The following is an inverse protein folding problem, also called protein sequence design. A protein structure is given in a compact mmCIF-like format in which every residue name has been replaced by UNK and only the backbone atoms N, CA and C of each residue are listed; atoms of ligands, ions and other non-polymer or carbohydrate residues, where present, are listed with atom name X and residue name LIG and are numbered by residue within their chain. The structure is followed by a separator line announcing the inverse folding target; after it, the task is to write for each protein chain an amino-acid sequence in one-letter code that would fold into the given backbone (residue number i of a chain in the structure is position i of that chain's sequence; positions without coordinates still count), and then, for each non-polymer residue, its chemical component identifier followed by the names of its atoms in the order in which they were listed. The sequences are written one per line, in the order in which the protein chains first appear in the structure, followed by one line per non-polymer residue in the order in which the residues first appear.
data_IF_931837333433
#
_entry.id   IF_931837333433
#
_cell.length_a   1.000
_cell.length_b   1.000
_cell.length_c   1.000
_cell.angle_alpha   90.00
_cell.angle_beta   90.00
_cell.angle_gamma   90.00
#
_symmetry.space_group_name_H-M   'P 1'
#
loop_
_entity.id
_entity.type
_entity.pdbx_description
1 polymer ?
#
# COMPACT_ATOMS: atom_id res chain seq x y z
N UNK A 1 -5.55 27.55 24.53
CA UNK A 1 -4.29 26.49 23.89
C UNK A 1 -4.95 25.13 23.33
N UNK A 2 -4.55 25.15 21.79
CA UNK A 2 -4.82 23.81 21.36
C UNK A 2 -3.80 22.84 21.85
N UNK A 3 -4.31 21.99 22.45
CA UNK A 3 -3.71 20.20 22.37
C UNK A 3 -3.22 19.57 21.39
N UNK A 4 -1.95 19.63 21.40
CA UNK A 4 -1.47 18.52 20.27
C UNK A 4 -1.84 17.60 20.87
N UNK A 5 -2.48 16.93 20.23
CA UNK A 5 -2.67 14.91 20.49
C UNK A 5 -1.44 14.36 20.11
N UNK A 6 -1.01 13.40 20.35
CA UNK A 6 0.24 12.59 20.28
C UNK A 6 -0.44 11.50 18.90
N UNK A 7 0.56 11.80 18.31
CA UNK A 7 0.57 10.86 16.77
C UNK A 7 0.08 9.75 16.71
N UNK A 8 -0.84 9.11 16.48
CA UNK A 8 -1.69 8.08 16.40
C UNK A 8 -0.64 6.66 15.81
N UNK A 9 -0.04 6.88 15.34
CA UNK A 9 0.59 6.14 15.01
C UNK A 9 1.85 5.76 15.72
N UNK A 10 2.19 6.87 16.86
CA UNK A 10 3.37 6.24 17.61
C UNK A 10 2.49 5.67 19.31
N UNK A 11 1.59 6.22 19.25
CA UNK A 11 0.63 5.21 20.69
C UNK A 11 0.40 3.73 20.03
N UNK A 12 0.05 3.79 18.88
CA UNK A 12 -0.16 1.93 18.53
C UNK A 12 1.08 1.51 18.77
N UNK A 13 2.25 1.83 18.23
CA UNK A 13 3.67 1.25 18.63
C UNK A 13 4.25 1.04 19.68
N UNK A 14 3.72 2.22 20.44
CA UNK A 14 3.85 2.22 22.15
C UNK A 14 3.36 1.14 22.53
N UNK A 15 2.06 1.07 22.20
CA UNK A 15 1.02 -0.15 22.49
C UNK A 15 1.48 -1.39 22.35
N UNK A 16 1.92 -1.74 21.10
CA UNK A 16 1.98 -2.97 20.59
C UNK A 16 3.23 -3.44 20.81
N UNK A 17 4.10 -2.91 20.78
CA UNK A 17 5.83 -2.95 20.48
C UNK A 17 6.03 -3.72 19.36
N UNK A 18 7.41 -4.41 19.81
CA UNK A 18 7.54 -5.11 18.37
C UNK A 18 8.82 -4.46 17.23
N UNK A 19 8.46 -4.63 16.07
CA UNK A 19 9.45 -4.05 15.00
C UNK A 19 8.56 -3.63 13.20
N UNK A 20 8.99 -2.80 13.43
CA UNK A 20 7.98 -2.42 12.19
C UNK A 20 9.18 -2.39 10.83
N UNK A 21 9.15 -3.32 9.70
CA UNK A 21 9.22 -3.21 8.55
C UNK A 21 8.56 -2.69 7.37
N UNK A 22 9.73 -1.71 6.54
CA UNK A 22 9.12 -0.85 5.57
C UNK A 22 9.75 -1.85 3.85
N UNK A 23 8.94 -1.83 3.56
CA UNK A 23 9.58 -2.78 2.00
C UNK A 23 8.98 -1.61 0.84
N UNK A 24 9.87 -1.47 -0.39
CA UNK A 24 9.60 -1.22 -1.30
C UNK A 24 8.97 -1.53 -2.08
N UNK A 25 7.67 -1.37 -2.91
CA UNK A 25 7.61 -2.10 -4.11
C UNK A 25 8.35 -2.06 -5.67
N UNK A 26 8.55 -3.27 -6.01
CA UNK A 26 9.42 -2.94 -7.15
C UNK A 26 8.60 -3.23 -8.31
N UNK A 27 8.49 -2.17 -9.18
CA UNK A 27 7.97 -2.14 -10.74
C UNK A 27 9.28 -2.18 -11.43
N UNK A 28 8.81 -2.92 -12.92
CA UNK A 28 9.86 -3.39 -13.95
C UNK A 28 9.25 -1.96 -14.77
N UNK A 29 8.12 -1.31 -14.74
CA UNK A 29 7.88 -0.11 -15.30
C UNK A 29 9.12 0.88 -14.89
N UNK A 30 8.69 1.24 -13.25
CA UNK A 30 9.02 2.32 -12.58
C UNK A 30 11.33 1.41 -12.17
N UNK A 31 11.97 1.96 -13.20
CA UNK A 31 13.23 1.68 -12.38
C UNK A 31 13.70 2.35 -11.69
N UNK A 32 14.88 1.77 -10.44
CA UNK A 32 15.32 2.74 -9.94
C UNK A 32 16.10 3.86 -9.66
N UNK A 33 15.78 4.84 -9.48
CA UNK A 33 16.66 6.21 -9.29
C UNK A 33 18.00 5.83 -9.04
N UNK A 34 18.51 4.96 -8.33
CA UNK A 34 19.95 4.71 -7.81
C UNK A 34 20.10 3.18 -8.81
N UNK A 35 20.88 3.22 -10.42
CA UNK A 35 20.86 2.13 -10.98
C UNK A 35 21.65 0.69 -10.12
N UNK A 36 22.23 1.45 -8.76
CA UNK A 36 23.23 0.57 -8.21
C UNK A 36 22.35 -0.95 -7.51
N UNK A 37 21.11 -0.19 -7.08
CA UNK A 37 20.28 -0.80 -6.66
C UNK A 37 19.72 -2.39 -7.21
N UNK A 38 20.36 -2.89 -7.43
CA UNK A 38 19.62 -4.70 -8.16
C UNK A 38 18.75 -5.33 -7.09
N UNK A 39 18.53 -5.58 -6.01
CA UNK A 39 17.83 -6.04 -4.76
C UNK A 39 17.34 -5.18 -3.67
N UNK A 40 16.64 -5.71 -3.38
CA UNK A 40 15.63 -5.06 -2.28
C UNK A 40 16.56 -4.84 -1.11
N UNK A 41 15.92 -3.39 -0.65
CA UNK A 41 16.38 -2.81 0.42
C UNK A 41 15.00 -3.04 1.59
N UNK A 42 15.46 -4.01 2.41
CA UNK A 42 14.47 -3.10 3.79
C UNK A 42 14.41 -2.81 4.76
N UNK A 43 13.70 -1.93 5.43
CA UNK A 43 14.09 -0.77 6.81
C UNK A 43 13.05 -1.56 7.91
N UNK A 44 14.21 -2.00 8.92
CA UNK A 44 13.37 -2.44 10.00
C UNK A 44 14.13 -1.89 11.15
N UNK A 45 13.08 -1.28 12.04
CA UNK A 45 12.75 -0.40 12.74
C UNK A 45 12.08 -0.79 14.27
N UNK A 46 12.63 -1.09 15.15
CA UNK A 46 12.04 -1.19 16.55
C UNK A 46 11.22 -0.38 16.79
N UNK A 47 9.96 -1.10 17.45
CA UNK A 47 8.76 -0.01 17.44
C UNK A 47 9.04 0.91 18.70
N UNK A 48 10.02 0.71 20.12
CA UNK A 48 10.27 0.74 20.99
C UNK A 48 11.65 1.01 20.98
N UNK A 49 12.47 2.15 22.17
CA UNK A 49 13.62 1.74 22.13
C UNK A 49 14.44 2.73 21.62
N UNK A 50 15.64 3.72 21.82
CA UNK A 50 16.83 4.01 21.22
C UNK A 50 17.75 3.17 21.30
N UNK A 51 18.01 2.24 21.49
CA UNK A 51 19.62 1.36 22.24
C UNK A 51 20.02 0.42 21.36
N UNK A 52 19.51 0.30 20.19
CA UNK A 52 20.28 -0.63 19.05
C UNK A 52 21.09 0.64 17.89
N UNK A 53 22.37 0.26 17.62
CA UNK A 53 23.36 0.71 16.86
C UNK A 53 22.54 0.04 15.51
N UNK A 54 22.74 0.68 14.47
CA UNK A 54 22.37 0.68 13.10
C UNK A 54 23.13 -0.12 12.88
N UNK A 55 22.71 -1.21 12.17
CA UNK A 55 23.14 -2.80 11.35
C UNK A 55 22.55 -3.26 10.04
N UNK A 56 23.37 -3.72 9.02
CA UNK A 56 23.08 -4.32 7.97
C UNK A 56 23.02 -5.85 8.47
N UNK A 57 21.81 -6.42 8.10
CA UNK A 57 21.99 -7.84 7.26
C UNK A 57 21.61 -8.19 5.60
N UNK A 58 22.66 -9.20 5.55
CA UNK A 58 22.72 -9.44 4.35
C UNK A 58 22.04 -10.93 4.07
N UNK A 59 21.30 -11.18 2.62
CA UNK A 59 20.47 -11.92 2.39
C UNK A 59 20.51 -12.35 1.14
N UNK A 60 20.17 -13.37 0.90
CA UNK A 60 20.25 -14.11 -0.62
C UNK A 60 19.81 -13.05 -1.91
N UNK A 61 18.47 -12.16 -1.16
CA UNK A 61 17.78 -11.63 -2.42
C UNK A 61 17.47 -10.20 -1.46
N UNK A 62 18.41 -9.64 -1.04
CA UNK A 62 18.91 -8.02 -0.96
C UNK A 62 19.48 -8.07 0.49
N UNK A 63 19.07 -6.68 1.46
CA UNK A 63 19.49 -6.28 2.57
C UNK A 63 18.07 -6.02 3.36
N UNK A 64 18.39 -6.32 4.94
CA UNK A 64 17.68 -5.72 5.91
C UNK A 64 18.41 -4.39 6.45
N UNK A 65 17.83 -3.70 6.72
CA UNK A 65 18.57 -2.24 7.67
C UNK A 65 18.00 -2.08 8.70
N UNK A 66 18.68 -2.21 9.99
CA UNK A 66 18.04 -2.34 10.98
C UNK A 66 18.33 -0.69 11.33
N UNK A 67 17.40 -0.63 12.01
CA UNK A 67 17.63 1.34 12.10
C UNK A 67 17.09 2.10 13.42
N UNK A 68 17.47 2.74 14.13
CA UNK A 68 17.31 3.43 15.19
C UNK A 68 16.18 4.14 14.89
N UNK A 69 14.96 4.31 15.91
CA UNK A 69 13.31 4.77 15.87
C UNK A 69 13.16 6.28 15.03
N UNK A 70 14.21 7.36 15.22
CA UNK A 70 14.37 8.15 14.60
C UNK A 70 15.40 8.36 12.94
N UNK A 71 16.26 7.52 12.73
CA UNK A 71 16.70 7.73 11.56
C UNK A 71 15.80 6.78 10.64
N UNK A 72 15.47 6.14 10.83
CA UNK A 72 14.05 5.09 10.53
C UNK A 72 13.08 5.60 9.37
N UNK A 73 12.48 6.38 9.84
CA UNK A 73 11.75 7.42 9.20
C UNK A 73 12.27 7.56 8.07
N UNK A 74 13.23 8.51 7.84
CA UNK A 74 14.04 9.32 6.98
C UNK A 74 14.62 8.40 5.72
N UNK A 75 15.28 6.82 6.48
CA UNK A 75 16.11 6.42 5.48
C UNK A 75 14.73 5.23 4.92
N UNK A 76 13.63 4.79 5.97
CA UNK A 76 12.79 4.11 4.95
C UNK A 76 12.36 5.22 3.44
N UNK A 77 11.93 5.95 3.68
CA UNK A 77 11.52 7.26 2.60
C UNK A 77 12.85 7.46 1.44
N UNK A 78 14.13 7.61 1.81
CA UNK A 78 15.40 7.65 1.14
C UNK A 78 15.20 6.03 0.36
N UNK A 79 14.62 5.21 1.45
CA UNK A 79 14.58 3.93 0.48
C UNK A 79 13.85 3.35 -0.59
N UNK A 80 12.48 3.80 -0.32
CA UNK A 80 11.69 4.06 -0.88
C UNK A 80 11.16 5.00 -2.46
N UNK A 81 12.36 6.11 -2.43
CA UNK A 81 12.27 6.84 -3.28
C UNK A 81 13.44 6.73 -4.25
N UNK A 82 14.37 6.16 -3.46
CA UNK A 82 15.55 5.37 -4.54
C UNK A 82 15.33 4.38 -5.32
N UNK A 83 14.27 3.12 -5.27
CA UNK A 83 13.73 2.31 -5.94
C UNK A 83 12.80 2.98 -6.82
N UNK A 84 11.94 3.73 -6.23
CA UNK A 84 11.23 4.38 -7.29
C UNK A 84 10.45 5.55 -6.79
N UNK A 85 9.08 5.44 -6.14
CA UNK A 85 8.28 6.36 -5.41
C UNK A 85 7.94 6.41 -4.06
N UNK A 86 8.18 7.45 -3.08
CA UNK A 86 7.83 7.40 -1.97
C UNK A 86 6.32 6.75 -1.37
N UNK A 87 5.58 6.85 -2.45
CA UNK A 87 3.94 5.84 -2.15
C UNK A 87 3.58 4.32 -2.58
N UNK A 88 4.86 3.97 -2.88
CA UNK A 88 5.40 2.63 -3.33
C UNK A 88 6.18 1.83 -2.18
N UNK A 89 5.47 1.58 -0.98
CA UNK A 89 6.12 1.15 0.46
C UNK A 89 5.08 0.74 0.94
N UNK A 90 5.49 -0.79 1.30
CA UNK A 90 4.49 -1.43 2.54
C UNK A 90 5.13 -1.43 3.54
N UNK A 91 4.14 -0.66 5.16
CA UNK A 91 4.47 -1.76 6.23
C UNK A 91 3.81 -2.16 6.76
N UNK A 92 4.63 -3.13 7.69
CA UNK A 92 3.76 -3.48 8.85
C UNK A 92 4.60 -3.96 10.21
N UNK A 93 3.56 -3.28 10.84
CA UNK A 93 4.21 -3.49 12.40
C UNK A 93 3.88 -5.48 12.71
N UNK A 94 5.21 -5.65 13.19
CA UNK A 94 5.47 -7.16 13.90
C UNK A 94 5.72 -7.09 15.49
N UNK A 95 4.61 -7.53 16.07
CA UNK A 95 4.67 -7.51 17.27
C UNK A 95 5.88 -8.32 17.90
N UNK A 96 6.11 -8.48 19.63
CA UNK A 96 6.60 -9.49 19.66
C UNK A 96 5.68 -10.81 20.18
N UNK A 97 4.25 -10.38 20.11
CA UNK A 97 2.92 -11.65 19.99
C UNK A 97 3.39 -11.66 18.22
N UNK A 98 3.49 -12.80 17.96
CA UNK A 98 3.31 -13.49 16.55
C UNK A 98 1.44 -13.41 15.88
N UNK A 99 0.58 -13.47 16.91
CA UNK A 99 -0.84 -13.50 16.64
C UNK A 99 -1.39 -11.76 16.54
N UNK A 100 -0.78 -10.78 17.15
CA UNK A 100 -0.90 -9.59 16.34
C UNK A 100 -0.09 -9.01 15.46
N UNK A 101 -0.67 -7.81 14.32
CA UNK A 101 -0.30 -7.58 13.52
C UNK A 101 -0.71 -6.21 13.25
N UNK A 102 -0.06 -4.86 12.74
CA UNK A 102 -0.23 -4.01 12.30
C UNK A 102 -0.20 -3.18 11.29
N UNK A 103 -0.97 -3.68 9.93
CA UNK A 103 -0.60 -2.73 8.96
C UNK A 103 -0.57 -0.95 9.18
N UNK A 104 0.93 -0.67 8.98
CA UNK A 104 0.96 1.04 8.66
C UNK A 104 0.50 1.92 7.81
N UNK A 105 -0.60 2.67 8.08
CA UNK A 105 -1.27 3.52 6.99
C UNK A 105 -0.23 4.41 6.17
N UNK A 106 -0.26 4.78 5.40
CA UNK A 106 1.20 5.76 4.24
C UNK A 106 0.43 7.32 4.73
N UNK A 107 1.20 8.32 4.97
CA UNK A 107 0.96 9.44 4.95
C UNK A 107 -0.42 9.81 3.91
N UNK A 108 -1.40 10.91 5.18
CA UNK A 108 -1.93 11.65 3.79
C UNK A 108 -1.39 12.89 2.96
N UNK A 109 -1.82 12.19 1.70
CA UNK A 109 -1.36 13.51 1.03
C UNK A 109 -2.28 15.03 1.05
N UNK A 110 -1.86 15.43 2.01
CA UNK A 110 -2.82 16.85 1.98
C UNK A 110 -2.80 17.40 1.13
N UNK A 111 -1.98 17.65 -0.50
CA UNK A 111 -1.95 18.46 -1.45
C UNK A 111 -3.13 17.28 -2.40
N UNK A 112 -2.73 16.24 -2.42
CA UNK A 112 -4.28 15.81 -3.53
C UNK A 112 -5.23 15.92 -2.65
N UNK A 113 -5.37 15.72 -0.90
CA UNK A 113 -6.52 15.95 -0.46
C UNK A 113 -7.78 17.48 -0.74
N UNK A 114 -6.27 18.29 -0.63
CA UNK A 114 -7.00 19.52 -1.27
C UNK A 114 -7.45 19.66 -2.54
N UNK A 115 -6.99 19.05 -3.83
CA UNK A 115 -7.18 19.21 -4.95
C UNK A 115 -8.52 18.22 -5.21
N UNK A 116 -9.10 17.30 -4.17
CA UNK A 116 -10.15 16.64 -4.14
C UNK A 116 -11.28 17.92 -3.37
N UNK A 117 -10.85 18.17 -2.64
CA UNK A 117 -12.50 18.84 -1.92
C UNK A 117 -12.42 20.47 -3.03
N UNK A 118 -11.97 20.29 -3.67
CA UNK A 118 -11.43 21.62 -4.92
C UNK A 118 -12.33 20.96 -6.00
N UNK A 119 -12.50 19.39 -6.23
CA UNK A 119 -13.25 19.05 -7.41
C UNK A 119 -12.15 18.88 -8.46
N UNK A 120 -10.74 19.15 -8.46
CA UNK A 120 -9.44 19.22 -9.01
C UNK A 120 -9.38 17.48 -9.31
N UNK A 121 -9.20 16.97 -10.56
CA UNK A 121 -8.69 15.36 -11.10
C UNK A 121 -7.18 15.20 -10.63
N UNK A 122 -7.00 14.05 -9.58
CA UNK A 122 -5.42 13.77 -8.77
C UNK A 122 -5.51 12.43 -9.25
N UNK A 123 -4.38 12.13 -9.60
CA UNK A 123 -3.36 10.72 -9.91
C UNK A 123 -2.87 10.27 -8.92
N UNK A 124 -2.88 10.26 -7.51
CA UNK A 124 -2.24 9.55 -6.30
C UNK A 124 -2.67 7.89 -7.03
N UNK A 125 -1.12 7.20 -6.24
CA UNK A 125 -0.87 5.95 -6.18
C UNK A 125 -1.88 5.10 -5.33
N UNK A 126 -2.70 4.59 -5.59
CA UNK A 126 -3.44 3.67 -4.59
C UNK A 126 -2.81 2.20 -4.63
N UNK A 127 -2.07 2.14 -5.28
CA UNK A 127 -1.72 0.55 -5.14
C UNK A 127 -0.75 -0.47 -3.79
N UNK A 128 -0.12 0.90 -3.02
CA UNK A 128 0.37 0.13 -1.36
C UNK A 128 -1.31 0.23 -0.78
N UNK A 129 -1.74 0.80 -1.04
CA UNK A 129 -2.91 0.77 0.08
C UNK A 129 -3.52 -0.63 -0.48
N UNK A 130 -4.01 -0.98 -1.74
CA UNK A 130 -4.48 -2.09 -1.88
C UNK A 130 -3.34 -3.20 -1.78
N UNK A 131 -2.25 -3.60 -1.98
CA UNK A 131 -1.15 -4.30 -1.41
C UNK A 131 -1.16 -4.84 0.10
N UNK A 132 -1.54 -3.39 0.94
CA UNK A 132 -1.81 -3.85 2.39
C UNK A 132 -2.93 -4.03 2.71
N UNK A 133 -4.48 -4.09 2.15
CA UNK A 133 -5.39 -4.62 2.27
C UNK A 133 -5.43 -6.11 2.19
N UNK A 134 -4.86 -6.57 1.19
CA UNK A 134 -4.53 -7.93 0.85
C UNK A 134 -3.71 -8.69 1.81
N UNK A 135 -2.52 -7.77 2.07
CA UNK A 135 -1.64 -8.51 3.41
C UNK A 135 -2.22 -8.97 4.84
N UNK A 136 -3.25 -8.01 4.85
CA UNK A 136 -4.56 -8.09 6.07
C UNK A 136 -5.41 -9.25 6.04
N UNK A 137 -5.91 -9.16 4.84
CA UNK A 137 -7.30 -9.97 4.49
C UNK A 137 -6.26 -11.44 4.35
N UNK A 138 -5.13 -11.50 3.65
CA UNK A 138 -4.33 -13.12 4.05
C UNK A 138 -4.09 -13.43 5.20
N UNK A 139 -3.84 -12.22 6.55
CA UNK A 139 -3.82 -12.68 8.10
C UNK A 139 -4.77 -12.84 8.34
N UNK A 140 -6.03 -12.49 8.65
CA UNK A 140 -7.01 -12.94 8.98
C UNK A 140 -7.51 -14.07 8.86
N UNK A 141 -7.29 -14.67 7.67
CA UNK A 141 -7.63 -15.93 7.17
C UNK A 141 -6.88 -16.78 7.78
N UNK A 142 -5.39 -16.71 8.24
CA UNK A 142 -4.70 -17.47 8.96
C UNK A 142 -5.68 -18.04 10.38
N UNK A 143 -6.78 -17.01 11.06
CA UNK A 143 -6.76 -17.21 12.12
C UNK A 143 -8.05 -17.79 12.22
N UNK A 144 -8.86 -17.59 10.65
CA UNK A 144 -10.70 -17.81 10.25
C UNK A 144 -11.08 -19.15 9.61
N UNK A 145 -9.37 -19.84 9.08
CA UNK A 145 -9.59 -20.44 7.85
C UNK A 145 -10.60 -20.12 6.60
N UNK A 146 -10.52 -19.05 6.42
CA UNK A 146 -11.54 -18.49 5.04
C UNK A 146 -10.76 -18.97 3.90
N UNK A 147 -11.08 -19.68 2.75
CA UNK A 147 -10.58 -19.81 1.61
C UNK A 147 -10.75 -18.92 0.47
N UNK A 148 -12.01 -18.35 0.50
CA UNK A 148 -12.38 -17.48 -0.41
C UNK A 148 -11.85 -16.46 -0.46
N UNK A 149 -11.76 -16.02 1.12
CA UNK A 149 -10.96 -14.30 1.22
C UNK A 149 -9.44 -14.09 0.65
N UNK A 150 -9.18 -15.77 1.11
CA UNK A 150 -7.45 -16.11 0.76
C UNK A 150 -7.36 -15.69 -0.93
N UNK A 151 -8.16 -16.09 -1.82
CA UNK A 151 -8.87 -16.53 -3.25
C UNK A 151 -8.93 -15.10 -3.83
N UNK A 152 -9.97 -14.09 -3.26
CA UNK A 152 -10.29 -12.55 -3.29
C UNK A 152 -8.64 -11.67 -3.12
N UNK A 153 -7.82 -12.01 -2.53
CA UNK A 153 -6.75 -11.64 -2.10
C UNK A 153 -5.53 -11.43 -2.92
N UNK A 154 -5.46 -12.72 -3.06
CA UNK A 154 -4.51 -13.19 -4.51
C UNK A 154 -4.80 -12.57 -5.97
N UNK A 155 -6.49 -12.61 -5.67
CA UNK A 155 -6.55 -12.19 -7.38
C UNK A 155 -6.58 -10.69 -7.42
N UNK A 156 -6.63 -10.12 -6.24
CA UNK A 156 -6.56 -8.25 -6.30
C UNK A 156 -5.13 -8.14 -6.13
N UNK A 157 -4.02 -9.26 -5.72
CA UNK A 157 -2.30 -8.79 -5.77
C UNK A 157 -2.36 -8.84 -7.31
N UNK A 158 -3.07 -9.71 -7.87
CA UNK A 158 -2.68 -10.20 -8.95
C UNK A 158 -2.73 -9.16 -10.01
N UNK A 159 -4.25 -9.06 -10.18
CA UNK A 159 -4.69 -7.38 -11.25
C UNK A 159 -3.97 -6.31 -10.97
N UNK A 160 -3.44 -5.91 -9.37
CA UNK A 160 -2.56 -5.01 -9.38
C UNK A 160 -1.28 -5.11 -9.87
N UNK A 161 -0.34 -6.30 -9.65
CA UNK A 161 0.73 -6.71 -10.25
C UNK A 161 0.52 -6.83 -12.30
N UNK A 162 -0.58 -7.27 -12.32
CA UNK A 162 -0.93 -7.27 -13.74
C UNK A 162 -0.63 -5.60 -13.99
N UNK A 163 -1.46 -4.70 -13.73
CA UNK A 163 -1.55 -2.95 -13.82
C UNK A 163 -0.05 -2.54 -13.95
N UNK A 164 0.91 -3.03 -13.16
CA UNK A 164 2.50 -2.82 -12.97
C UNK A 164 3.16 -3.19 -14.67
N UNK A 165 2.08 -4.35 -15.04
CA UNK A 165 2.76 -4.30 -16.35
C UNK A 165 2.19 -3.67 -17.67
N UNK A 166 1.11 -3.46 -17.09
CA UNK A 166 0.06 -2.47 -18.25
C UNK A 166 1.06 -1.12 -18.63
N UNK A 167 0.20 -0.55 -19.88
CA UNK A 167 1.14 0.23 -20.71
C UNK A 167 0.71 1.92 -19.95
N UNK A 168 0.19 1.87 -19.15
CA UNK A 168 -0.59 3.39 -18.30
C UNK A 168 -0.89 3.11 -17.42
N UNK A 169 0.18 4.13 -16.19
CA UNK A 169 -0.09 3.95 -15.04
C UNK A 169 0.00 5.69 -14.07
N UNK A 170 -0.07 5.58 -12.99
CA UNK A 170 -0.73 6.94 -12.46
C UNK A 170 0.63 7.87 -12.90
N UNK A 171 0.11 9.04 -12.89
CA UNK A 171 1.02 9.91 -13.36
C UNK A 171 2.47 10.23 -12.96
N UNK A 172 2.55 9.37 -11.93
CA UNK A 172 4.04 9.62 -10.56
C UNK A 172 4.98 8.47 -10.68
N UNK A 173 4.76 7.44 -11.80
CA UNK A 173 5.21 6.22 -12.02
C UNK A 173 5.26 6.79 -13.46
N UNK A 174 4.51 7.17 -14.60
CA UNK A 174 4.81 7.64 -15.80
C UNK A 174 5.90 8.73 -16.31
N UNK A 175 5.70 9.44 -14.90
CA UNK A 175 6.69 10.56 -15.44
C UNK A 175 8.28 9.99 -14.51
N UNK A 176 8.29 9.28 -14.08
CA UNK A 176 10.12 8.26 -13.70
C UNK A 176 10.02 7.33 -15.25
N UNK A 177 9.10 7.37 -15.91
CA UNK A 177 9.70 6.28 -16.96
C UNK A 177 9.40 7.12 -18.27
N UNK A 178 8.53 7.94 -18.53
CA UNK A 178 8.83 8.61 -19.60
C UNK A 178 9.93 10.19 -19.50
N UNK A 179 10.16 10.52 -18.44
CA UNK A 179 10.89 11.91 -17.80
C UNK A 179 10.02 12.98 -17.28
N UNK A 180 10.21 13.94 -16.50
CA UNK A 180 9.87 14.76 -15.68
C UNK A 180 9.48 16.12 -17.20
N UNK A 181 8.13 16.18 -17.07
CA UNK A 181 7.47 17.31 -18.36
C UNK A 181 7.02 16.73 -19.39
N UNK A 182 7.52 15.49 -19.79
CA UNK A 182 6.46 14.77 -20.82
C UNK A 182 5.39 13.98 -20.83
N UNK A 183 5.08 13.88 -19.62
CA UNK A 183 3.94 13.84 -19.27
C UNK A 183 2.60 14.37 -19.23
N UNK A 184 1.96 14.00 -20.60
CA UNK A 184 -0.04 14.07 -20.72
C UNK A 184 -0.69 13.54 -19.83
N UNK A 185 -1.83 14.12 -19.52
CA UNK A 185 -3.05 13.84 -19.43
C UNK A 185 -3.76 12.42 -19.85
N UNK A 186 -3.44 12.21 -21.22
CA UNK A 186 -3.44 10.92 -21.88
C UNK A 186 -2.99 9.54 -21.52
N UNK A 187 -1.34 10.25 -21.05
CA UNK A 187 -0.31 9.13 -21.00
C UNK A 187 -0.59 8.44 -19.58
N UNK A 188 -1.44 8.77 -18.67
CA UNK A 188 -2.09 8.22 -17.56
C UNK A 188 -3.11 7.99 -17.27
N UNK A 189 -3.50 6.98 -15.89
CA UNK A 189 -4.30 7.77 -15.18
C UNK A 189 -4.48 7.88 -14.11
N UNK A 190 -6.11 8.56 -14.15
CA UNK A 190 -6.42 9.38 -12.62
C UNK A 190 -6.36 7.65 -11.37
N UNK A 191 -6.75 8.35 -10.54
CA UNK A 191 -6.66 7.36 -9.13
C UNK A 191 -8.10 6.83 -9.60
N UNK A 192 -8.69 7.08 -9.93
CA UNK A 192 -9.90 6.17 -10.13
C UNK A 192 -10.60 5.67 -11.26
N UNK A 193 -9.64 5.53 -12.28
CA UNK A 193 -8.98 5.08 -13.64
C UNK A 193 -8.36 3.88 -13.18
N UNK A 194 -7.36 4.49 -12.58
CA UNK A 194 -6.13 2.70 -12.34
C UNK A 194 -7.29 2.02 -11.19
N UNK A 195 -8.23 2.44 -10.11
CA UNK A 195 -9.04 1.78 -9.64
C UNK A 195 -9.76 0.60 -9.87
N UNK A 196 -10.68 1.53 -11.32
CA UNK A 196 -11.79 1.04 -12.23
C UNK A 196 -10.52 -0.22 -13.26
N UNK A 197 -9.60 -0.22 -13.80
CA UNK A 197 -8.25 -1.28 -14.70
C UNK A 197 -8.51 -2.46 -13.57
N UNK A 198 -8.00 -2.02 -12.24
CA UNK A 198 -7.75 -3.12 -11.56
C UNK A 198 -8.84 -4.12 -11.48
N UNK A 199 -10.15 -3.45 -11.26
CA UNK A 199 -11.54 -3.82 -11.04
C UNK A 199 -11.91 -5.23 -12.36
N UNK A 200 -11.80 -3.99 -13.35
CA UNK A 200 -11.82 -4.49 -14.79
C UNK A 200 -11.26 -6.11 -15.33
N UNK A 201 -9.96 -6.10 -14.70
CA UNK A 201 -8.65 -7.43 -14.75
C UNK A 201 -9.19 -8.25 -13.78
N UNK A 202 -9.56 -7.83 -12.26
CA UNK A 202 -10.78 -8.63 -11.63
C UNK A 202 -11.92 -9.84 -11.87
N UNK A 203 -13.08 -8.69 -12.83
CA UNK A 203 -14.00 -9.21 -13.53
C UNK A 203 -13.69 -10.34 -14.24
N UNK A 204 -12.83 -9.82 -15.22
CA UNK A 204 -12.07 -10.91 -16.38
C UNK A 204 -12.03 -12.25 -16.11
N UNK A 205 -11.33 -12.45 -15.14
CA UNK A 205 -10.51 -13.73 -14.67
C UNK A 205 -11.78 -14.36 -13.15
N UNK A 206 -12.56 -13.57 -12.75
CA UNK A 206 -13.77 -14.35 -11.68
C UNK A 206 -14.86 -14.97 -12.16
N UNK A 207 -14.97 -16.01 -11.54
CA UNK A 207 -15.99 -17.22 -11.80
C UNK A 207 -16.77 -17.23 -10.87
N UNK A 208 -16.87 -16.54 -9.70
CA UNK A 208 -17.76 -16.85 -8.95
C UNK A 208 -18.60 -15.43 -8.60
N UNK A 209 -19.82 -16.13 -7.89
CA UNK A 209 -21.29 -14.70 -8.07
C UNK A 209 -20.23 -13.68 -6.51
N UNK A 210 -20.19 -14.67 -5.65
CA UNK A 210 -19.40 -13.94 -4.31
C UNK A 210 -18.26 -13.01 -4.95
N UNK A 211 -17.61 -13.05 -5.98
CA UNK A 211 -16.44 -12.33 -6.02
C UNK A 211 -16.98 -11.34 -7.09
N UNK A 212 -17.95 -11.44 -7.97
CA UNK A 212 -18.80 -10.55 -8.71
C UNK A 212 -19.46 -9.14 -8.01
N UNK A 213 -19.64 -9.75 -7.09
CA UNK A 213 -20.34 -8.49 -6.05
C UNK A 213 -19.92 -7.47 -5.74
N UNK A 214 -18.68 -8.42 -4.95
CA UNK A 214 -17.39 -7.94 -4.88
C UNK A 214 -16.71 -6.62 -5.63
N UNK A 215 -16.69 -7.13 -7.19
CA UNK A 215 -16.28 -6.00 -8.08
C UNK A 215 -17.05 -5.24 -8.25
N UNK A 216 -18.23 -5.32 -8.23
CA UNK A 216 -19.26 -4.33 -8.22
C UNK A 216 -19.36 -3.08 -7.31
N UNK A 217 -19.10 -3.65 -5.95
CA UNK A 217 -18.60 -2.75 -5.22
C UNK A 217 -17.23 -1.87 -5.41
N UNK A 218 -16.47 -2.36 -6.11
CA UNK A 218 -14.80 -1.58 -6.07
C UNK A 218 -15.50 -0.80 -7.58
N UNK A 219 -16.29 -1.23 -8.48
CA UNK A 219 -16.69 -0.44 -9.35
C UNK A 219 -17.53 0.76 -9.35
N UNK A 220 -18.23 0.38 -8.56
CA UNK A 220 -19.20 1.73 -8.19
C UNK A 220 -18.76 2.54 -7.74
N UNK A 221 -17.76 2.40 -6.14
CA UNK A 221 -16.59 3.44 -5.62
C UNK A 221 -15.97 3.87 -6.74
N UNK A 222 -15.41 3.28 -7.72
CA UNK A 222 -14.68 3.71 -8.87
C UNK A 222 -15.21 4.90 -9.44
N UNK A 223 -16.83 4.93 -9.23
CA UNK A 223 -17.74 5.90 -9.85
C UNK A 223 -17.98 6.93 -8.51
N UNK A 224 -17.91 6.96 -7.32
CA UNK A 224 -18.34 7.70 -6.55
C UNK A 224 -16.73 8.58 -6.05
N UNK A 225 -17.13 9.73 -6.46
CA UNK A 225 -16.50 11.13 -6.26
C UNK A 225 -15.98 11.22 -4.32
N UNK A 226 -17.09 10.67 -3.65
CA UNK A 226 -16.84 10.74 -1.93
C UNK A 226 -16.25 9.40 -1.51
N UNK A 227 -16.14 8.45 -2.41
CA UNK A 227 -15.22 7.07 -2.03
C UNK A 227 -13.81 6.93 -2.27
N UNK A 228 -13.57 7.59 -2.46
CA UNK A 228 -12.20 8.18 -3.27
C UNK A 228 -11.02 7.20 -2.48
N UNK A 229 -11.23 7.32 -0.91
CA UNK A 229 -10.27 6.52 0.16
C UNK A 229 -10.73 5.06 -0.18
N UNK A 230 -9.48 4.52 -0.81
CA UNK A 230 -8.69 3.29 -1.15
C UNK A 230 -9.21 2.21 0.60
N UNK A 231 -9.07 3.20 1.87
CA UNK A 231 -9.31 3.12 2.86
C UNK A 231 -11.13 2.61 3.48
N UNK A 232 -11.86 3.13 3.05
CA UNK A 232 -13.37 3.10 3.07
C UNK A 232 -13.94 1.86 1.63
N UNK A 233 -12.84 1.59 0.56
CA UNK A 233 -13.09 0.70 -0.84
C UNK A 233 -12.82 -0.76 0.64
N UNK A 234 -11.55 -1.19 1.45
CA UNK A 234 -11.15 -1.86 1.60
C UNK A 234 -12.28 -2.20 3.56
N UNK A 235 -12.70 -1.16 3.86
CA UNK A 235 -13.39 -1.41 5.27
C UNK A 235 -14.81 -2.06 4.76
N UNK A 236 -15.51 -1.14 3.77
CA UNK A 236 -17.25 -1.71 3.83
C UNK A 236 -16.72 -2.87 2.62
N UNK A 237 -15.79 -3.37 2.12
CA UNK A 237 -15.56 -4.64 1.92
C UNK A 237 -15.23 -5.61 2.60
N UNK A 238 -14.22 -5.25 3.75
CA UNK A 238 -14.06 -6.19 5.11
C UNK A 238 -15.50 -6.33 5.48
N UNK A 239 -16.22 -5.74 5.94
CA UNK A 239 -17.43 -5.25 6.50
C UNK A 239 -18.57 -6.62 5.56
N UNK A 240 -18.70 -6.17 3.87
CA UNK A 240 -19.43 -6.78 3.41
C UNK A 240 -19.26 -8.62 3.32
N UNK A 241 -17.80 -8.91 3.44
CA UNK A 241 -17.09 -10.47 3.26
C UNK A 241 -17.51 -10.64 4.73
N UNK A 242 -17.12 -9.99 5.92
CA UNK A 242 -17.32 -9.94 7.77
C UNK A 242 -18.73 -10.05 7.37
N UNK A 243 -19.76 -9.18 7.26
CA UNK A 243 -21.02 -9.41 7.53
C UNK A 243 -21.49 -11.39 7.57
N UNK A 244 -20.25 -11.97 7.13
CA UNK A 244 -20.75 -13.40 7.20
C UNK A 244 -19.88 -14.27 8.52
N UNK A 245 -19.16 -13.20 9.04
CA UNK A 245 -18.16 -13.26 10.37
C UNK A 245 -18.15 -12.77 11.40
N UNK A 246 -19.10 -11.66 11.42
CA UNK A 246 -19.19 -10.75 12.80
C UNK A 246 -20.57 -11.09 13.57
N UNK A 247 -20.20 -11.82 14.66
CA UNK A 247 -20.80 -11.99 15.77
C UNK A 247 -19.75 -11.40 16.71
#
# INVERSE_FOLDING_TARGET
MKRMLQFLNSVIRDALGGTLFRKPIISANAQPLLKQWGKTIVVARRAFGNQHLDRSLHTEHGFVLVCKTYYSEIQSWFVAQGFSLFDLIISGLFPDDPTMFANVAERTITKHFRCYITSLEMSMNSMAAMFRCTKEMLRSTKLDNDSRLVDFARMLEKAVAQLFLSRYMTQDIEMISEGLGTVRKRDYFNTLESIANVAMQMASVCKEAFMEEAITIIVAFSQDRAAQHVWLICLRFAVCVGNHLIF
#
